data_IF_667821541791
#
_entry.id   IF_667821541791
#
_cell.length_a   1.000
_cell.length_b   1.000
_cell.length_c   1.000
_cell.angle_alpha   90.00
_cell.angle_beta   90.00
_cell.angle_gamma   90.00
#
_symmetry.space_group_name_H-M   'P 1'
#
loop_
_entity.id
_entity.type
_entity.pdbx_description
1 polymer ?
#
# COMPACT_ATOMS: atom_id res chain seq x y z
N UNK A 1 -13.01 26.11 39.42
CA UNK A 1 -13.67 27.09 41.44
C UNK A 1 -14.51 26.02 41.20
N UNK A 2 -14.38 24.34 41.95
CA UNK A 2 -15.37 24.34 42.76
C UNK A 2 -16.83 23.56 41.67
N UNK A 3 -16.95 22.74 41.15
CA UNK A 3 -17.94 21.45 41.28
C UNK A 3 -17.62 20.93 42.20
N UNK A 4 -18.55 20.96 43.33
CA UNK A 4 -18.46 20.04 44.75
C UNK A 4 -19.12 18.91 44.24
N UNK A 5 -18.21 17.93 44.75
CA UNK A 5 -19.03 16.56 45.12
C UNK A 5 -19.80 16.58 45.38
N UNK A 6 -21.55 16.21 45.63
CA UNK A 6 -22.56 15.68 46.13
C UNK A 6 -22.90 14.25 46.04
N UNK A 7 -22.34 13.34 46.94
CA UNK A 7 -22.30 12.14 47.20
C UNK A 7 -23.71 11.33 47.32
N UNK A 8 -24.35 11.38 45.93
CA UNK A 8 -25.46 10.93 46.45
C UNK A 8 -26.19 9.72 45.37
N UNK A 9 -25.47 9.61 44.06
CA UNK A 9 -25.70 9.20 43.16
C UNK A 9 -25.24 8.09 42.60
N UNK A 10 -25.87 7.15 43.14
CA UNK A 10 -26.03 5.42 43.11
C UNK A 10 -24.93 4.59 42.11
N UNK A 11 -24.95 3.48 42.51
CA UNK A 11 -23.66 2.44 41.73
C UNK A 11 -24.56 1.95 40.44
N UNK A 12 -25.57 2.37 40.62
CA UNK A 12 -26.41 2.31 39.05
C UNK A 12 -25.68 2.95 38.08
N UNK A 13 -25.36 4.16 38.28
CA UNK A 13 -25.33 5.20 37.60
C UNK A 13 -23.86 5.38 36.73
N UNK A 14 -22.54 4.10 38.44
CA UNK A 14 -21.44 4.10 37.95
C UNK A 14 -21.44 2.67 36.77
N UNK A 15 -22.36 1.91 37.73
CA UNK A 15 -22.40 0.62 36.32
C UNK A 15 -23.38 0.98 35.39
N UNK A 16 -24.37 1.78 34.49
CA UNK A 16 -24.44 2.00 33.51
C UNK A 16 -23.43 2.71 32.50
N UNK A 17 -22.29 4.15 33.67
CA UNK A 17 -21.15 4.27 32.62
C UNK A 17 -20.22 3.25 32.37
N UNK A 18 -20.07 2.37 33.08
CA UNK A 18 -19.19 1.00 32.82
C UNK A 18 -19.60 0.55 31.85
N UNK A 19 -21.06 -0.03 31.58
CA UNK A 19 -21.81 -0.71 30.63
C UNK A 19 -21.66 0.05 29.60
N UNK A 20 -21.85 1.45 29.83
CA UNK A 20 -21.45 2.08 28.26
C UNK A 20 -19.72 1.95 27.74
N UNK A 21 -18.94 2.26 28.48
CA UNK A 21 -17.79 1.89 28.02
C UNK A 21 -17.59 0.67 27.82
N UNK A 22 -18.23 -1.04 28.22
CA UNK A 22 -17.92 -1.82 28.08
C UNK A 22 -18.64 -1.86 26.10
N UNK A 23 -19.53 -1.11 26.09
CA UNK A 23 -20.10 -1.65 24.83
C UNK A 23 -19.92 -0.90 23.89
N UNK A 24 -19.37 0.43 24.15
CA UNK A 24 -18.34 1.43 22.93
C UNK A 24 -16.49 1.08 22.94
N UNK A 25 -17.08 -0.12 22.33
CA UNK A 25 -15.70 -1.04 21.52
C UNK A 25 -15.37 0.24 20.45
N UNK A 26 -14.66 0.93 20.31
CA UNK A 26 -14.83 2.01 19.21
C UNK A 26 -13.44 1.16 18.59
N UNK A 27 -14.34 0.67 17.26
CA UNK A 27 -13.50 0.39 15.78
C UNK A 27 -11.99 1.33 15.98
N UNK A 28 -11.04 0.88 15.92
CA UNK A 28 -9.58 1.95 15.57
C UNK A 28 -9.83 1.79 14.00
N UNK A 29 -9.37 3.19 13.38
CA UNK A 29 -9.25 3.50 12.27
C UNK A 29 -8.01 3.28 11.61
N UNK A 30 -7.12 2.51 10.81
CA UNK A 30 -6.10 2.45 10.11
C UNK A 30 -5.85 4.05 9.63
N UNK A 31 -4.35 4.15 9.86
CA UNK A 31 -3.65 5.40 9.57
C UNK A 31 -3.63 5.39 7.69
N UNK A 32 -3.82 6.27 6.75
CA UNK A 32 -3.27 6.22 5.69
C UNK A 32 -2.00 5.21 5.35
N UNK A 33 -2.23 4.06 4.45
CA UNK A 33 -1.36 3.53 4.14
C UNK A 33 0.04 4.06 3.27
N UNK A 34 1.51 3.65 3.23
CA UNK A 34 1.97 4.06 2.80
C UNK A 34 2.50 3.19 1.70
N UNK A 35 3.24 3.72 0.40
CA UNK A 35 3.88 2.63 -0.65
C UNK A 35 5.18 2.31 -0.21
N UNK A 36 6.01 0.91 -1.25
CA UNK A 36 7.56 0.75 -0.90
C UNK A 36 8.23 0.94 -2.05
N UNK A 37 9.33 1.01 -2.05
CA UNK A 37 9.97 0.91 -3.12
C UNK A 37 9.46 0.31 -4.57
N UNK A 38 8.95 -0.57 -4.70
CA UNK A 38 8.28 -1.12 -6.09
C UNK A 38 6.51 -1.04 -5.84
N UNK A 39 6.01 -0.86 -5.42
CA UNK A 39 4.50 -0.81 -4.55
C UNK A 39 4.13 0.71 -4.65
N UNK A 40 2.90 1.08 -5.00
CA UNK A 40 2.23 1.87 -4.85
C UNK A 40 1.05 1.66 -4.60
N UNK A 41 0.48 2.86 -3.73
CA UNK A 41 -0.94 2.96 -3.78
C UNK A 41 -1.97 3.10 -5.03
N UNK A 42 -2.80 2.34 -5.62
CA UNK A 42 -3.94 3.13 -6.46
C UNK A 42 -4.28 4.32 -6.52
N UNK A 43 -4.88 4.71 -7.31
CA UNK A 43 -5.27 6.11 -7.43
C UNK A 43 -7.07 6.26 -6.54
N UNK A 44 -7.42 5.20 -6.46
CA UNK A 44 -8.84 4.19 -5.81
C UNK A 44 -8.45 4.82 -4.24
N UNK A 45 -7.35 4.16 -4.21
CA UNK A 45 -6.67 4.22 -2.31
C UNK A 45 -6.02 5.36 -2.13
N UNK A 46 -5.49 6.40 -3.17
CA UNK A 46 -5.24 7.95 -2.73
C UNK A 46 -6.24 8.58 -2.69
N UNK A 47 -7.47 8.54 -3.10
CA UNK A 47 -8.50 9.67 -2.99
C UNK A 47 -9.05 8.84 -2.18
N UNK A 48 -9.04 7.79 -0.93
CA UNK A 48 -9.56 7.57 0.11
C UNK A 48 -9.14 8.21 1.51
N UNK A 49 -10.11 9.13 2.24
CA UNK A 49 -9.55 10.34 3.38
C UNK A 49 -10.02 9.45 4.78
N UNK A 50 -10.27 8.05 4.79
CA UNK A 50 -10.71 7.72 6.14
C UNK A 50 -10.52 6.06 5.93
N UNK A 51 -9.97 5.47 7.02
CA UNK A 51 -9.61 3.49 6.86
C UNK A 51 -10.28 2.81 7.90
N UNK A 52 -11.71 3.02 8.16
CA UNK A 52 -12.12 2.19 8.90
C UNK A 52 -11.60 1.07 9.36
N UNK A 53 -12.51 0.19 10.28
CA UNK A 53 -12.41 -0.92 10.37
C UNK A 53 -12.74 -2.54 9.28
N UNK A 54 -12.19 -2.97 8.85
CA UNK A 54 -12.38 -3.96 7.33
C UNK A 54 -12.11 -3.17 6.34
N UNK A 55 -11.66 -1.96 5.84
CA UNK A 55 -10.99 -1.44 4.99
C UNK A 55 -10.55 -2.03 3.81
N UNK A 56 -10.46 -2.22 2.71
CA UNK A 56 -9.88 -3.05 1.79
C UNK A 56 -9.16 -2.01 1.05
N UNK A 57 -7.69 -2.08 0.87
CA UNK A 57 -6.93 -0.64 -0.22
C UNK A 57 -6.30 -1.75 -0.98
N UNK A 58 -6.18 -0.91 -2.11
CA UNK A 58 -5.07 -1.68 -3.00
C UNK A 58 -4.01 -0.91 -3.59
N UNK A 59 -3.05 -1.73 -4.09
CA UNK A 59 -1.68 -1.86 -4.03
C UNK A 59 -1.19 -2.31 -5.76
N UNK A 60 -0.05 -1.41 -6.63
CA UNK A 60 0.01 -1.55 -7.65
C UNK A 60 1.58 -1.76 -7.58
N UNK A 61 2.06 -2.40 -8.20
CA UNK A 61 3.77 -2.23 -8.89
C UNK A 61 4.10 -0.99 -9.92
N UNK A 62 4.54 -0.26 -8.91
CA UNK A 62 5.58 1.01 -9.44
C UNK A 62 5.86 0.77 -10.72
N UNK A 63 6.25 2.17 -11.90
CA UNK A 63 6.44 2.22 -13.13
C UNK A 63 7.92 1.82 -13.31
N UNK A 64 7.64 0.85 -14.42
CA UNK A 64 8.64 0.15 -14.76
C UNK A 64 8.96 -1.66 -13.96
N UNK A 65 7.91 -1.79 -13.03
CA UNK A 65 7.52 -2.81 -12.27
C UNK A 65 6.68 -3.82 -12.51
N UNK A 66 6.20 -4.72 -12.84
CA UNK A 66 5.31 -5.76 -12.73
C UNK A 66 4.95 -6.95 -11.85
N UNK A 67 3.89 -7.34 -11.62
CA UNK A 67 3.36 -8.31 -10.27
C UNK A 67 4.10 -9.49 -11.01
N UNK A 68 4.81 -10.48 -9.99
CA UNK A 68 5.03 -11.30 -9.67
C UNK A 68 4.87 -12.49 -9.04
N UNK A 69 4.22 -12.16 -7.66
CA UNK A 69 3.18 -13.05 -7.46
C UNK A 69 2.30 -12.04 -5.65
N UNK A 70 1.83 -13.06 -5.51
CA UNK A 70 1.04 -12.12 -4.02
C UNK A 70 -0.43 -11.21 -4.41
N UNK A 71 -0.82 -10.96 -3.21
CA UNK A 71 -2.14 -10.12 -3.11
C UNK A 71 -1.87 -8.72 -3.51
N UNK A 72 -2.56 -8.39 -4.15
CA UNK A 72 -2.33 -6.79 -4.32
C UNK A 72 -2.89 -5.72 -3.07
N UNK A 73 -3.67 -6.25 -1.87
CA UNK A 73 -4.70 -5.74 -1.20
C UNK A 73 -4.12 -5.70 0.06
N UNK A 74 -4.18 -5.16 1.02
CA UNK A 74 -4.16 -5.37 2.90
C UNK A 74 -5.61 -4.91 3.06
N UNK A 75 -5.73 -5.21 4.20
CA UNK A 75 -7.19 -5.01 4.93
C UNK A 75 -7.18 -4.15 6.97
N UNK A 76 -8.01 -3.25 6.75
CA UNK A 76 -7.33 -2.61 7.88
C UNK A 76 -7.94 -3.66 9.28
N UNK A 77 -7.26 -4.15 9.73
CA UNK A 77 -7.81 -5.05 11.36
C UNK A 77 -7.15 -4.31 12.55
N UNK A 78 -8.04 -4.10 13.53
CA UNK A 78 -8.20 -3.69 14.93
C UNK A 78 -6.81 -1.94 14.96
N UNK A 79 -7.53 -1.53 14.03
CA UNK A 79 -5.99 -0.09 13.77
C UNK A 79 -5.02 -0.47 13.17
N UNK A 80 -4.76 -1.19 12.55
CA UNK A 80 -3.63 -2.58 11.43
C UNK A 80 -3.59 -2.65 10.44
N UNK A 81 -2.85 -2.18 9.53
CA UNK A 81 -2.77 -2.64 8.33
C UNK A 81 -2.46 -4.43 7.94
N UNK A 82 -3.39 -5.06 7.75
CA UNK A 82 -2.57 -6.78 6.95
C UNK A 82 -1.34 -6.69 6.10
N UNK A 83 -0.60 -7.78 6.77
CA UNK A 83 0.31 -7.54 5.67
C UNK A 83 0.60 -7.10 3.84
N UNK A 84 0.95 -6.93 3.52
CA UNK A 84 1.39 -6.85 1.75
C UNK A 84 2.05 -7.47 1.02
N UNK A 85 1.42 -8.68 0.50
CA UNK A 85 2.03 -9.83 -0.10
C UNK A 85 2.29 -9.60 -1.67
N UNK A 86 1.80 -8.50 -1.98
CA UNK A 86 2.56 -8.33 -2.84
C UNK A 86 4.10 -8.01 -3.80
N UNK A 87 4.50 -8.96 -4.33
CA UNK A 87 5.54 -8.65 -4.73
C UNK A 87 5.77 -8.68 -6.43
N UNK A 88 6.50 -7.22 -6.69
CA UNK A 88 7.11 -6.78 -8.05
C UNK A 88 8.24 -7.58 -8.67
N UNK A 89 8.34 -7.11 -9.81
CA UNK A 89 9.66 -7.98 -10.48
C UNK A 89 9.76 -6.57 -11.76
N UNK A 90 11.18 -6.59 -11.77
CA UNK A 90 11.24 -5.16 -13.25
C UNK A 90 10.68 -5.63 -14.10
N UNK A 91 9.94 -4.82 -15.01
CA UNK A 91 9.21 -5.27 -16.38
C UNK A 91 10.78 -5.92 -17.08
N UNK A 92 10.21 -6.91 -18.35
CA UNK A 92 11.12 -6.86 -19.29
C UNK A 92 11.04 -6.16 -20.18
N UNK A 93 11.75 -5.71 -21.03
CA UNK A 93 11.46 -5.11 -22.66
C UNK A 93 11.72 -6.01 -23.30
N UNK A 94 12.42 -6.78 -23.21
CA UNK A 94 12.78 -7.77 -24.59
C UNK A 94 13.75 -7.23 -24.97
N UNK A 95 14.27 -8.67 -26.57
CA UNK A 95 15.01 -7.84 -26.88
C UNK A 95 14.99 -6.81 -28.07
N UNK A 96 15.70 -5.51 -28.06
CA UNK A 96 15.42 -4.96 -30.01
C UNK A 96 15.26 -5.55 -31.27
N UNK A 97 14.35 -4.80 -31.60
CA UNK A 97 14.56 -5.62 -32.91
C UNK A 97 16.08 -5.74 -34.16
N UNK A 98 16.01 -6.61 -35.03
CA UNK A 98 16.83 -6.02 -35.48
C UNK A 98 16.91 -5.12 -36.65
N UNK A 99 17.62 -4.41 -36.60
CA UNK A 99 17.67 -3.34 -37.67
C UNK A 99 19.04 -4.04 -38.54
N UNK A 100 18.77 -3.53 -40.52
CA UNK A 100 19.88 -3.84 -41.37
C UNK A 100 21.06 -2.68 -41.03
N UNK A 101 22.20 -2.83 -41.48
CA UNK A 101 23.68 -2.34 -40.50
C UNK A 101 23.16 -2.02 -39.49
N UNK A 102 22.98 -2.11 -38.67
CA UNK A 102 23.54 -1.97 -37.01
C UNK A 102 22.99 -2.95 -36.18
N UNK A 103 23.78 -3.10 -34.91
CA UNK A 103 23.71 -4.43 -33.91
C UNK A 103 23.63 -3.37 -32.47
N UNK A 104 22.93 -4.08 -31.30
CA UNK A 104 22.69 -3.39 -30.28
C UNK A 104 23.83 -4.22 -29.35
N UNK A 105 24.28 -3.83 -28.64
CA UNK A 105 25.56 -3.79 -27.14
C UNK A 105 23.76 -4.30 -26.04
N UNK A 106 23.89 -5.41 -25.62
CA UNK A 106 22.90 -5.47 -24.70
C UNK A 106 23.23 -6.37 -23.70
N UNK A 107 24.67 -5.89 -23.17
CA UNK A 107 25.54 -6.60 -22.23
C UNK A 107 24.68 -6.34 -20.86
N UNK A 108 24.35 -5.09 -20.72
CA UNK A 108 23.37 -4.80 -19.55
C UNK A 108 22.22 -5.22 -19.24
N UNK A 109 21.56 -6.42 -19.99
CA UNK A 109 20.38 -6.78 -20.29
C UNK A 109 19.36 -5.60 -20.40
N UNK A 110 18.11 -6.51 -20.40
CA UNK A 110 16.68 -5.88 -20.77
C UNK A 110 15.65 -5.38 -20.34
N UNK A 111 15.87 -5.98 -18.66
CA UNK A 111 14.88 -5.06 -17.63
C UNK A 111 15.44 -3.60 -17.42
N UNK A 112 13.93 -3.13 -17.12
CA UNK A 112 13.90 -2.00 -16.80
C UNK A 112 14.75 -1.16 -16.28
N UNK A 113 15.22 0.14 -16.39
CA UNK A 113 16.50 0.89 -16.33
C UNK A 113 17.84 -0.03 -16.85
N UNK A 114 17.98 -0.87 -17.35
CA UNK A 114 18.97 -1.04 -18.37
C UNK A 114 19.59 -0.07 -19.44
N UNK A 115 20.53 0.28 -19.87
CA UNK A 115 20.92 1.15 -21.04
C UNK A 115 21.88 0.22 -22.16
N UNK A 116 21.22 0.30 -23.18
CA UNK A 116 21.85 -0.72 -24.36
C UNK A 116 22.46 0.35 -25.25
N UNK A 117 23.57 -0.12 -26.11
CA UNK A 117 24.23 1.14 -26.91
C UNK A 117 24.06 0.18 -28.59
N UNK A 118 23.21 1.13 -29.22
CA UNK A 118 23.20 1.10 -30.94
C UNK A 118 24.28 1.25 -31.17
N UNK A 119 24.73 0.59 -32.53
CA UNK A 119 26.30 0.88 -33.10
C UNK A 119 25.47 0.61 -34.44
N UNK A 120 25.72 1.52 -35.66
CA UNK A 120 25.99 1.15 -36.95
C UNK A 120 27.06 0.70 -37.76
N UNK A 121 26.99 0.00 -38.65
CA UNK A 121 27.88 -0.81 -39.38
C UNK A 121 28.79 0.35 -40.16
N UNK A 122 29.46 0.06 -40.83
CA UNK A 122 30.80 1.12 -41.41
C UNK A 122 29.75 0.63 -42.93
N UNK A 123 29.97 1.85 -43.51
CA UNK A 123 29.28 2.13 -44.70
C UNK A 123 30.71 2.73 -46.19
#
# INVERSE_FOLDING_TARGET
MEVFLDTCATPIVTYLLAICLCFLKAAADCPKPEGSTNTVLTDEALLLNAFPEGTKVSFECANGYVKEKGSEFITCIDGKWSELDLTCKRKDCGQPEPQPNMRFDISAGTLFAAQIRAICDKG
#
